data_IF_364435820456
#
_entry.id   IF_364435820456
#
_cell.length_a   1.000
_cell.length_b   1.000
_cell.length_c   1.000
_cell.angle_alpha   90.00
_cell.angle_beta   90.00
_cell.angle_gamma   90.00
#
_symmetry.space_group_name_H-M   'P 1'
#
loop_
_entity.id
_entity.type
_entity.pdbx_description
1 polymer ?
#
# COMPACT_ATOMS: atom_id res chain seq x y z
N UNK A 1 35.25 15.45 15.88
CA UNK A 1 37.15 14.58 15.12
C UNK A 1 36.89 13.75 14.34
N UNK A 2 35.67 12.51 14.55
CA UNK A 2 35.91 11.14 14.14
C UNK A 2 35.10 11.22 12.97
N UNK A 3 33.96 11.97 12.65
CA UNK A 3 32.75 12.11 11.92
C UNK A 3 33.57 12.11 10.26
N UNK A 4 34.60 12.66 10.29
CA UNK A 4 35.26 12.30 8.90
C UNK A 4 35.87 10.92 8.76
N UNK A 5 36.75 10.48 9.72
CA UNK A 5 36.96 9.01 8.95
C UNK A 5 35.74 7.84 8.98
N UNK A 6 34.58 8.46 9.36
CA UNK A 6 33.38 7.34 8.72
C UNK A 6 33.26 7.98 7.46
N UNK A 7 33.96 8.95 6.80
CA UNK A 7 33.37 8.76 5.42
C UNK A 7 33.99 8.19 4.75
N UNK A 8 34.91 7.14 5.22
CA UNK A 8 35.49 5.84 4.00
C UNK A 8 34.26 4.93 4.56
N UNK A 9 33.11 4.62 5.00
CA UNK A 9 31.66 3.88 4.61
C UNK A 9 31.16 4.75 3.37
N UNK A 10 30.49 4.28 2.50
CA UNK A 10 29.54 4.78 1.58
C UNK A 10 28.18 5.41 2.36
N UNK A 11 27.97 6.11 2.04
CA UNK A 11 26.72 6.97 2.46
C UNK A 11 25.59 5.52 2.25
N UNK A 12 24.73 5.60 3.33
CA UNK A 12 23.61 4.70 3.43
C UNK A 12 23.57 3.06 4.23
N UNK A 13 23.34 2.21 3.92
CA UNK A 13 22.82 0.92 4.94
C UNK A 13 24.26 0.75 5.47
N UNK A 14 25.61 1.02 5.35
CA UNK A 14 27.29 0.52 5.62
C UNK A 14 26.83 1.53 6.99
N UNK A 15 26.73 2.83 6.35
CA UNK A 15 26.87 3.86 7.70
C UNK A 15 26.31 4.11 8.91
N UNK A 16 25.02 3.55 8.14
CA UNK A 16 23.80 3.39 9.36
C UNK A 16 24.26 2.41 10.05
N UNK A 17 24.45 1.05 9.52
CA UNK A 17 24.68 -0.10 10.81
C UNK A 17 25.80 0.20 11.59
N UNK A 18 26.80 0.90 11.45
CA UNK A 18 27.90 1.08 11.93
C UNK A 18 27.29 2.63 13.32
N UNK A 19 26.71 3.15 12.88
CA UNK A 19 26.34 4.14 14.07
C UNK A 19 25.14 3.73 14.89
N UNK A 20 23.98 2.64 14.32
CA UNK A 20 23.77 2.51 15.38
C UNK A 20 24.47 0.62 15.80
N UNK A 21 24.99 0.26 15.70
CA UNK A 21 25.63 -0.34 16.42
C UNK A 21 26.93 -0.07 17.23
N UNK A 22 27.00 1.39 16.91
CA UNK A 22 27.93 2.28 18.27
C UNK A 22 26.90 3.01 18.99
N UNK A 23 26.49 3.49 18.95
CA UNK A 23 25.08 3.97 19.70
C UNK A 23 24.38 3.07 20.91
N UNK A 24 23.65 2.01 19.85
CA UNK A 24 23.11 1.06 20.89
C UNK A 24 23.46 -0.10 21.34
N UNK A 25 25.09 -0.32 21.34
CA UNK A 25 25.63 -1.46 21.58
C UNK A 25 26.76 -0.86 22.20
N UNK A 26 27.65 -0.81 21.35
CA UNK A 26 29.35 -1.13 21.41
C UNK A 26 29.94 0.91 22.06
N UNK A 27 29.07 1.46 22.20
CA UNK A 27 29.69 2.78 22.46
C UNK A 27 29.24 2.98 24.24
N UNK A 28 27.93 2.43 24.58
CA UNK A 28 27.53 2.34 26.15
C UNK A 28 28.41 1.22 26.96
N UNK A 29 28.17 0.13 26.18
CA UNK A 29 29.26 -1.11 26.99
C UNK A 29 30.59 -0.68 26.71
N UNK A 30 31.20 -0.01 26.14
CA UNK A 30 32.88 0.24 26.00
C UNK A 30 32.79 1.47 26.91
N UNK A 31 32.13 2.48 27.32
CA UNK A 31 32.14 3.32 28.06
C UNK A 31 32.02 2.87 29.35
N UNK A 32 30.63 1.55 29.73
CA UNK A 32 30.95 1.11 31.26
C UNK A 32 32.11 0.49 31.15
N UNK A 33 32.69 0.02 30.36
CA UNK A 33 33.86 -0.91 30.64
C UNK A 33 35.45 -0.09 31.35
N UNK A 34 35.48 0.42 29.97
CA UNK A 34 36.78 1.37 29.80
C UNK A 34 36.77 3.16 30.16
N UNK A 35 35.43 3.51 30.16
CA UNK A 35 35.65 5.17 30.58
C UNK A 35 35.88 5.39 29.38
N UNK A 36 35.84 6.89 29.07
CA UNK A 36 36.01 7.70 27.64
C UNK A 36 37.02 7.29 27.26
N UNK A 37 37.81 7.20 27.26
CA UNK A 37 39.50 6.98 27.07
C UNK A 37 39.56 5.10 26.11
N UNK A 38 38.55 4.57 26.43
CA UNK A 38 38.28 3.25 25.72
C UNK A 38 37.05 3.57 24.26
N UNK A 39 36.49 4.66 24.25
CA UNK A 39 35.69 4.64 22.81
C UNK A 39 36.52 4.78 21.91
N UNK A 40 37.48 5.78 21.67
CA UNK A 40 38.21 5.87 20.58
C UNK A 40 38.30 4.53 20.05
N UNK A 41 39.04 4.11 20.36
CA UNK A 41 39.70 2.49 20.11
C UNK A 41 38.56 1.97 19.73
N UNK A 42 37.60 1.32 20.44
CA UNK A 42 36.39 0.64 20.10
C UNK A 42 35.54 1.16 19.04
N UNK A 43 35.82 2.97 18.67
CA UNK A 43 35.12 3.43 17.59
C UNK A 43 35.72 3.07 16.19
N UNK A 44 37.47 2.90 16.41
CA UNK A 44 38.17 2.55 14.99
C UNK A 44 38.30 1.01 15.13
N UNK A 45 38.23 0.93 15.55
CA UNK A 45 38.04 -1.21 15.70
C UNK A 45 36.67 -1.59 14.80
N UNK A 46 35.59 -0.85 15.29
CA UNK A 46 33.96 -1.05 14.71
C UNK A 46 34.75 -0.14 13.44
N UNK A 47 34.53 0.66 13.10
CA UNK A 47 35.01 1.26 11.53
C UNK A 47 35.96 0.27 11.13
N UNK A 48 37.03 -0.30 11.02
CA UNK A 48 37.34 -1.60 10.54
C UNK A 48 36.66 -2.44 10.38
N UNK A 49 35.74 -2.84 10.80
CA UNK A 49 34.62 -4.31 11.07
C UNK A 49 34.02 -3.71 9.66
N UNK A 50 33.45 -2.95 9.78
CA UNK A 50 32.48 -2.42 8.87
C UNK A 50 33.06 -2.14 7.25
N UNK A 51 34.48 -0.98 7.42
CA UNK A 51 34.97 -1.40 6.06
C UNK A 51 35.18 -2.42 5.68
N UNK A 52 36.35 -3.76 6.21
CA UNK A 52 36.40 -4.80 6.03
C UNK A 52 34.93 -6.63 5.89
N UNK A 53 34.47 -6.29 6.69
CA UNK A 53 32.99 -7.23 6.43
C UNK A 53 32.22 -7.07 5.37
N UNK A 54 31.64 -8.11 5.67
CA UNK A 54 30.72 -8.27 4.34
C UNK A 54 29.65 -7.80 4.54
N UNK A 55 29.28 -6.88 3.52
CA UNK A 55 28.23 -6.25 3.20
C UNK A 55 26.56 -6.66 3.44
N UNK A 56 25.74 -6.51 4.23
CA UNK A 56 24.61 -7.46 4.33
C UNK A 56 23.74 -7.22 3.21
N UNK A 57 23.15 -8.55 2.86
CA UNK A 57 22.58 -8.92 1.14
C UNK A 57 21.07 -8.21 1.71
N UNK A 58 21.16 -7.55 0.30
CA UNK A 58 19.28 -6.57 0.07
C UNK A 58 18.45 -7.62 -0.15
N UNK A 59 17.68 -7.11 0.36
CA UNK A 59 16.34 -7.57 0.46
C UNK A 59 15.18 -6.91 0.33
N UNK A 60 13.53 -7.80 -0.26
CA UNK A 60 12.68 -6.86 -0.37
C UNK A 60 11.66 -6.91 0.47
N UNK A 61 11.10 -5.99 0.92
CA UNK A 61 9.83 -5.73 2.06
C UNK A 61 8.74 -5.37 1.20
N UNK A 62 7.51 -6.35 0.39
CA UNK A 62 6.45 -5.65 0.00
C UNK A 62 5.38 -5.03 0.98
N UNK A 63 4.41 -4.11 1.11
CA UNK A 63 4.32 -3.56 2.02
C UNK A 63 3.15 -2.70 1.18
N UNK A 64 2.00 -2.74 1.71
CA UNK A 64 0.68 -2.49 1.82
C UNK A 64 0.50 -0.49 2.61
N UNK A 65 -0.16 0.18 1.85
CA UNK A 65 0.40 1.13 2.09
C UNK A 65 -0.99 1.81 2.78
N UNK A 66 -1.77 1.07 2.38
CA UNK A 66 -3.31 1.24 2.81
C UNK A 66 -3.52 2.06 1.37
N UNK A 67 -4.85 2.73 1.66
CA UNK A 67 -5.89 3.49 0.77
C UNK A 67 -5.93 4.36 0.24
N UNK A 68 -5.05 5.45 1.51
CA UNK A 68 -4.75 7.47 1.19
C UNK A 68 -3.91 7.72 2.46
N UNK A 69 -5.06 7.18 3.60
CA UNK A 69 -5.17 8.08 4.69
C UNK A 69 -3.14 7.54 5.44
N UNK A 70 -2.23 8.47 5.74
CA UNK A 70 -1.18 7.85 6.35
C UNK A 70 -1.36 7.55 7.62
N UNK A 71 -2.73 7.56 8.28
CA UNK A 71 -2.93 6.87 9.87
C UNK A 71 -3.35 5.38 9.54
N UNK A 72 -3.49 5.13 8.54
CA UNK A 72 -4.16 3.83 8.06
C UNK A 72 -2.94 3.12 7.31
N UNK A 73 -1.39 3.57 7.62
CA UNK A 73 -0.71 2.47 7.54
C UNK A 73 -0.24 2.11 9.01
N UNK A 74 -0.21 0.41 8.89
CA UNK A 74 0.51 -0.22 9.72
C UNK A 74 1.49 -0.26 10.44
N UNK A 75 1.95 -0.07 11.91
CA UNK A 75 3.39 -0.06 12.33
C UNK A 75 4.48 -0.07 11.90
N UNK A 76 4.27 -1.84 11.11
CA UNK A 76 5.16 -2.30 10.74
C UNK A 76 5.24 -1.84 9.17
N UNK A 77 4.64 -1.26 8.50
CA UNK A 77 4.93 -0.57 7.14
C UNK A 77 5.61 0.45 7.44
N UNK A 78 4.99 1.32 8.29
CA UNK A 78 5.56 2.61 8.47
C UNK A 78 7.26 2.72 9.39
N UNK A 79 7.46 1.67 9.95
CA UNK A 79 9.09 0.77 10.51
C UNK A 79 10.02 0.65 8.55
N UNK A 80 9.38 -0.54 8.33
CA UNK A 80 10.03 -0.60 6.83
C UNK A 80 9.75 0.19 5.64
N UNK A 81 9.26 1.21 5.76
CA UNK A 81 9.64 2.89 4.93
C UNK A 81 10.57 3.64 5.70
N UNK A 82 10.53 3.67 7.14
CA UNK A 82 11.47 4.47 7.92
C UNK A 82 13.49 3.70 8.07
N UNK A 83 12.93 2.52 7.52
CA UNK A 83 14.83 1.58 7.69
C UNK A 83 14.58 1.59 6.03
N UNK A 84 14.20 1.73 4.83
CA UNK A 84 14.39 1.34 3.55
C UNK A 84 15.24 2.23 2.89
N UNK A 85 16.11 1.90 2.05
CA UNK A 85 16.90 2.07 1.14
C UNK A 85 16.78 2.95 -0.47
N UNK A 86 15.89 2.12 -0.68
CA UNK A 86 14.98 2.18 -1.87
C UNK A 86 13.28 2.38 -1.53
N UNK A 87 12.56 2.86 -2.05
CA UNK A 87 11.01 3.09 -2.01
C UNK A 87 10.42 2.98 -3.37
N UNK A 88 10.15 1.63 -3.91
CA UNK A 88 9.76 1.45 -5.41
C UNK A 88 8.39 1.56 -5.27
N UNK A 89 7.33 2.74 -5.76
CA UNK A 89 5.78 2.49 -5.44
C UNK A 89 4.67 3.03 -7.19
N UNK A 90 3.71 2.47 -6.40
CA UNK A 90 2.83 2.71 -7.28
C UNK A 90 2.02 4.47 -7.31
N UNK A 91 1.44 4.66 -8.64
CA UNK A 91 0.81 5.80 -8.50
C UNK A 91 -0.19 5.97 -7.93
N UNK A 92 -0.84 5.04 -7.73
CA UNK A 92 -1.96 5.27 -6.06
C UNK A 92 -1.42 5.38 -4.55
N UNK A 93 -0.25 5.38 -5.00
CA UNK A 93 0.17 5.83 -3.22
C UNK A 93 0.49 7.16 -3.21
N UNK A 94 0.10 7.91 -1.94
CA UNK A 94 -0.24 9.40 -1.55
C UNK A 94 1.16 9.71 -1.14
N UNK A 95 1.40 10.80 -1.82
CA UNK A 95 1.89 11.76 -1.52
C UNK A 95 2.77 11.89 0.39
N UNK A 96 1.54 12.07 1.08
CA UNK A 96 1.67 12.23 2.36
C UNK A 96 2.26 10.65 2.88
N UNK A 97 2.16 9.78 2.19
CA UNK A 97 2.54 8.11 2.65
C UNK A 97 4.27 8.24 2.56
N UNK A 98 4.51 8.96 1.04
CA UNK A 98 5.68 8.92 1.00
C UNK A 98 6.64 9.52 1.56
N UNK A 99 6.06 10.94 1.78
CA UNK A 99 6.54 11.77 3.36
C UNK A 99 7.21 11.15 4.52
N UNK A 100 6.51 9.85 4.75
CA UNK A 100 6.89 8.97 6.22
C UNK A 100 8.98 7.98 5.44
N UNK A 101 8.68 7.87 4.01
CA UNK A 101 10.10 7.61 3.51
C UNK A 101 11.23 8.84 4.31
N UNK A 102 12.08 7.51 5.18
CA UNK A 102 13.31 8.46 5.37
C UNK A 102 13.83 9.08 4.10
N UNK A 103 14.84 10.12 4.86
CA UNK A 103 15.00 11.50 3.96
C UNK A 103 15.61 11.27 2.78
N UNK A 104 17.07 10.07 2.89
CA UNK A 104 17.92 9.68 2.09
C UNK A 104 17.28 8.06 1.52
N UNK A 105 16.38 7.81 1.39
CA UNK A 105 15.82 6.74 0.79
C UNK A 105 15.69 7.47 -0.96
N UNK A 106 16.27 6.74 -1.81
CA UNK A 106 16.16 6.67 -2.95
C UNK A 106 14.27 6.63 -3.94
N UNK A 107 13.75 7.14 -3.52
CA UNK A 107 11.78 6.93 -4.40
C UNK A 107 12.10 6.65 -5.58
N UNK A 108 11.54 5.93 -6.13
CA UNK A 108 10.95 5.31 -7.25
C UNK A 108 9.67 5.33 -7.74
N UNK A 109 9.73 5.99 -8.72
CA UNK A 109 7.29 5.84 -9.36
C UNK A 109 7.86 4.50 -10.47
N UNK A 110 7.44 3.73 -10.13
CA UNK A 110 6.71 2.57 -10.82
C UNK A 110 5.84 2.83 -11.47
N UNK A 111 4.63 4.34 -11.50
CA UNK A 111 3.65 4.95 -11.96
C UNK A 111 3.85 5.60 -13.22
N UNK A 112 2.79 5.55 -13.86
CA UNK A 112 2.62 6.88 -14.93
C UNK A 112 3.33 8.02 -14.77
N UNK A 113 4.35 8.57 -15.22
CA UNK A 113 4.58 9.92 -15.58
C UNK A 113 3.82 10.71 -16.93
N UNK A 114 2.81 11.60 -16.67
CA UNK A 114 2.32 12.19 -17.99
C UNK A 114 1.60 11.20 -19.07
N UNK A 115 1.26 11.49 -20.07
CA UNK A 115 0.54 10.50 -20.92
C UNK A 115 1.43 9.18 -21.97
N UNK A 116 2.29 8.81 -21.14
CA UNK A 116 3.63 7.86 -21.50
C UNK A 116 2.54 6.34 -21.46
N UNK A 117 3.05 5.39 -21.88
CA UNK A 117 2.74 3.92 -21.77
C UNK A 117 3.76 3.74 -20.56
N UNK A 118 2.77 2.65 -19.40
CA UNK A 118 2.99 2.70 -17.84
C UNK A 118 4.24 1.50 -17.69
N UNK A 119 4.96 2.02 -17.05
CA UNK A 119 5.96 0.70 -16.78
C UNK A 119 5.53 -0.78 -16.63
N UNK A 120 6.48 -1.23 -17.82
CA UNK A 120 5.87 -3.30 -17.63
C UNK A 120 6.05 -3.51 -16.17
N UNK A 121 5.06 -4.76 -16.11
CA UNK A 121 5.53 -4.96 -14.81
C UNK A 121 6.56 -5.56 -14.83
N UNK A 122 7.43 -6.66 -15.71
CA UNK A 122 9.03 -6.94 -16.10
C UNK A 122 9.78 -5.71 -15.68
N UNK A 123 9.38 -5.01 -16.12
CA UNK A 123 10.45 -3.50 -15.62
C UNK A 123 10.48 -3.53 -14.33
N UNK A 124 9.51 -3.49 -13.51
CA UNK A 124 9.45 -3.02 -12.50
C UNK A 124 9.80 -3.96 -11.42
N UNK A 125 9.85 -5.56 -12.60
CA UNK A 125 10.02 -6.86 -11.46
C UNK A 125 11.89 -6.76 -11.25
N UNK A 126 12.24 -6.69 -12.80
CA UNK A 126 14.00 -6.12 -12.62
C UNK A 126 14.17 -4.94 -11.81
N UNK A 127 13.54 -4.07 -11.97
CA UNK A 127 13.90 -2.94 -10.88
C UNK A 127 14.18 -3.02 -9.61
N UNK A 128 13.07 -4.06 -9.18
CA UNK A 128 13.34 -4.89 -7.42
C UNK A 128 14.25 -5.22 -7.59
N UNK A 129 14.56 -6.49 -8.08
CA UNK A 129 15.31 -7.18 -8.17
C UNK A 129 17.20 -6.31 -8.38
N UNK A 130 17.24 -5.72 -9.30
CA UNK A 130 18.64 -5.15 -9.63
C UNK A 130 18.77 -4.17 -8.41
N UNK A 131 17.96 -3.33 -7.35
CA UNK A 131 18.48 -2.75 -6.40
C UNK A 131 18.98 -3.89 -4.86
N UNK A 132 17.61 -4.73 -4.97
CA UNK A 132 17.99 -5.89 -3.84
C UNK A 132 19.13 -6.43 -3.90
N UNK A 133 19.68 -6.85 -5.56
CA UNK A 133 20.81 -7.05 -5.87
C UNK A 133 22.69 -6.41 -5.11
N UNK A 134 22.29 -5.17 -5.56
CA UNK A 134 23.28 -4.17 -4.79
C UNK A 134 23.54 -3.94 -3.22
N UNK A 135 22.53 -5.03 -2.97
CA UNK A 135 22.41 -4.93 -1.70
C UNK A 135 21.92 -3.86 -0.89
N UNK A 136 20.48 -3.57 -1.18
CA UNK A 136 19.57 -2.50 -0.62
C UNK A 136 18.40 -2.76 0.18
N UNK A 137 18.21 -2.44 0.93
CA UNK A 137 16.39 -2.55 1.82
C UNK A 137 15.60 -2.02 0.50
N UNK A 138 15.30 -3.00 -0.46
CA UNK A 138 14.29 -2.66 -0.97
C UNK A 138 12.77 -2.23 -0.49
N UNK A 139 11.53 -1.43 -0.44
CA UNK A 139 10.63 -1.32 0.00
C UNK A 139 9.71 -1.49 -1.10
N UNK A 140 8.83 -2.73 -1.63
CA UNK A 140 7.93 -2.15 -2.93
C UNK A 140 6.43 -1.53 -2.23
N UNK A 141 6.34 -0.71 -2.30
CA UNK A 141 5.01 -0.01 -1.79
C UNK A 141 4.06 0.00 -2.85
N UNK A 142 2.63 -0.73 -2.27
CA UNK A 142 1.69 -0.87 -3.18
C UNK A 142 0.60 -0.37 -2.22
N UNK A 143 -0.27 0.74 -3.11
CA UNK A 143 -1.73 0.84 -2.21
C UNK A 143 -2.60 -0.04 -1.70
N UNK A 144 -3.48 0.10 -0.90
CA UNK A 144 -4.12 -0.77 -0.29
C UNK A 144 -3.50 -1.65 0.60
N UNK A 145 -3.90 -3.37 -0.35
CA UNK A 145 -3.10 -4.14 0.43
C UNK A 145 -2.30 -4.97 -0.62
N UNK A 146 -0.69 -5.35 -0.28
CA UNK A 146 -0.22 -6.19 -1.81
C UNK A 146 -1.21 -7.38 -2.44
N UNK A 147 -1.79 -8.61 -1.09
CA UNK A 147 -2.42 -9.50 -1.33
C UNK A 147 -4.02 -9.13 -2.33
N UNK A 148 -4.09 -7.84 -2.33
CA UNK A 148 -5.69 -7.97 -3.04
C UNK A 148 -5.54 -6.96 -4.29
N UNK A 149 -5.28 -7.61 -5.03
CA UNK A 149 -5.02 -7.21 -6.99
C UNK A 149 -3.93 -6.08 -6.89
N UNK A 150 -3.33 -6.91 -6.41
CA UNK A 150 -1.67 -6.22 -6.13
C UNK A 150 -0.81 -6.50 -7.16
N UNK A 151 -0.81 -7.84 -7.71
CA UNK A 151 -0.18 -8.98 -8.23
C UNK A 151 1.15 -9.05 -8.17
N UNK A 152 0.66 -9.16 -6.43
CA UNK A 152 2.00 -9.48 -5.67
C UNK A 152 2.93 -10.86 -5.65
N UNK A 153 2.26 -12.02 -6.12
CA UNK A 153 3.27 -13.13 -6.47
C UNK A 153 4.15 -13.09 -7.89
N UNK A 154 3.86 -12.07 -9.23
CA UNK A 154 4.41 -12.15 -10.05
C UNK A 154 6.10 -11.25 -9.81
N UNK A 155 5.77 -9.71 -8.69
CA UNK A 155 6.76 -9.54 -7.98
C UNK A 155 7.71 -10.56 -6.90
N UNK A 156 6.85 -11.41 -6.10
CA UNK A 156 7.40 -12.40 -5.46
C UNK A 156 8.38 -13.44 -6.81
N UNK A 157 7.70 -14.05 -7.85
CA UNK A 157 8.59 -14.89 -8.53
C UNK A 157 9.59 -14.42 -8.95
N UNK A 158 9.51 -12.79 -9.50
CA UNK A 158 10.77 -12.54 -10.13
C UNK A 158 11.86 -12.39 -8.85
N UNK A 159 11.74 -12.42 -7.59
CA UNK A 159 12.48 -11.59 -6.31
C UNK A 159 13.24 -13.03 -5.93
N UNK A 160 12.34 -14.25 -6.25
CA UNK A 160 12.92 -15.63 -5.79
C UNK A 160 13.45 -16.34 -7.11
N UNK A 161 13.17 -16.11 -7.98
CA UNK A 161 13.98 -16.28 -9.00
C UNK A 161 15.62 -15.99 -9.13
N UNK A 162 15.86 -14.52 -8.52
CA UNK A 162 16.85 -13.90 -8.38
C UNK A 162 17.70 -14.22 -7.22
N UNK A 163 17.25 -15.60 -6.30
CA UNK A 163 17.99 -15.61 -5.10
C UNK A 163 17.87 -14.61 -3.72
N UNK A 164 16.47 -13.64 -4.13
CA UNK A 164 16.67 -12.38 -3.10
C UNK A 164 16.14 -12.85 -2.26
N UNK A 165 15.78 -12.71 -0.50
CA UNK A 165 14.78 -12.82 0.38
C UNK A 165 13.79 -10.91 0.34
N UNK A 166 12.60 -11.50 0.44
CA UNK A 166 11.68 -10.75 0.86
C UNK A 166 10.79 -11.32 1.96
N UNK A 167 10.06 -10.31 2.66
CA UNK A 167 9.14 -10.35 3.05
C UNK A 167 7.96 -9.40 2.98
N UNK A 168 6.63 -9.90 3.90
CA UNK A 168 5.19 -9.24 3.03
C UNK A 168 4.63 -8.30 4.56
N UNK A 169 4.44 -7.30 4.36
CA UNK A 169 3.72 -6.40 5.35
C UNK A 169 2.33 -5.97 4.82
N UNK A 170 1.06 -6.43 5.75
CA UNK A 170 -0.21 -6.47 5.01
C UNK A 170 -0.54 -5.17 4.90
N UNK A 171 -1.80 -4.37 4.45
CA UNK A 171 -2.11 -3.09 4.53
C UNK A 171 -3.78 -3.18 4.62
N UNK A 172 -4.28 -1.96 4.89
CA UNK A 172 -5.36 -1.89 4.66
C UNK A 172 -5.82 -1.91 3.27
N UNK A 173 -6.98 -2.65 3.46
CA UNK A 173 -7.55 -2.52 1.76
C UNK A 173 -8.58 -1.44 1.40
N UNK A 174 -8.59 -0.96 0.05
CA UNK A 174 -9.90 0.29 -0.07
C UNK A 174 -11.06 -0.19 0.33
N UNK A 175 -11.45 -1.81 0.21
CA UNK A 175 -12.96 -2.05 0.36
C UNK A 175 -13.40 -2.03 2.20
N UNK A 176 -12.21 -2.23 2.62
CA UNK A 176 -12.26 -1.81 4.38
C UNK A 176 -12.33 -0.65 4.66
N UNK A 177 -11.41 0.72 4.30
CA UNK A 177 -11.58 1.82 4.51
C UNK A 177 -12.99 2.41 3.72
N UNK A 178 -13.25 1.77 2.81
CA UNK A 178 -14.37 2.38 2.22
C UNK A 178 -15.83 2.35 3.18
N UNK A 179 -15.71 1.29 3.52
CA UNK A 179 -17.35 0.33 4.14
C UNK A 179 -17.05 1.40 5.65
N UNK A 180 -15.88 1.26 6.29
CA UNK A 180 -15.85 2.29 7.41
C UNK A 180 -16.54 3.45 6.99
N UNK A 181 -15.89 4.74 6.26
CA UNK A 181 -15.94 5.66 5.70
C UNK A 181 -18.01 5.92 5.52
N UNK A 182 -18.69 4.69 4.98
CA UNK A 182 -19.70 5.13 4.86
C UNK A 182 -20.65 4.46 6.02
N UNK A 183 -20.13 4.23 7.16
CA UNK A 183 -20.35 3.77 8.64
C UNK A 183 -21.06 2.24 8.37
N UNK A 184 -20.75 1.57 7.37
CA UNK A 184 -21.48 0.23 7.05
C UNK A 184 -19.94 -0.99 7.37
N UNK A 185 -20.69 -2.10 7.71
CA UNK A 185 -19.71 -3.21 7.83
C UNK A 185 -20.06 -4.10 6.57
N UNK A 186 -19.08 -4.51 6.58
CA UNK A 186 -19.10 -5.71 5.18
C UNK A 186 -19.90 -6.67 4.88
N UNK A 187 -20.16 -7.44 6.09
CA UNK A 187 -20.80 -8.38 6.40
C UNK A 187 -22.42 -7.91 8.31
N UNK A 188 -23.00 -8.29 7.95
CA UNK A 188 -24.29 -8.25 9.11
C UNK A 188 -24.83 -9.59 9.12
N UNK A 189 -25.18 -9.43 10.12
CA UNK A 189 -26.39 -10.35 10.82
C UNK A 189 -27.54 -10.48 10.23
N UNK A 190 -28.62 -11.04 9.38
CA UNK A 190 -29.37 -11.42 8.62
C UNK A 190 -29.23 -10.49 7.17
N UNK A 191 -28.31 -9.94 7.03
CA UNK A 191 -28.32 -9.50 5.74
C UNK A 191 -27.22 -10.02 4.73
N UNK A 192 -26.10 -10.45 4.85
CA UNK A 192 -25.44 -11.32 4.21
C UNK A 192 -24.12 -12.30 5.52
N UNK A 193 -24.21 -13.53 4.54
CA UNK A 193 -23.32 -14.31 5.55
C UNK A 193 -21.77 -14.55 5.32
N UNK A 194 -21.16 -13.67 3.56
CA UNK A 194 -20.21 -13.38 2.53
C UNK A 194 -20.18 -12.64 2.19
N UNK A 195 -19.29 -11.23 1.73
CA UNK A 195 -18.97 -10.69 1.29
C UNK A 195 -17.42 -10.86 -0.13
N UNK A 196 -18.06 -10.72 -1.31
CA UNK A 196 -16.85 -11.07 -2.68
C UNK A 196 -15.98 -9.30 -2.92
N UNK A 197 -14.62 -9.59 -2.72
CA UNK A 197 -13.85 -8.85 -3.14
C UNK A 197 -13.70 -9.31 -5.41
N UNK A 198 -14.11 -8.56 -6.09
CA UNK A 198 -14.03 -8.84 -7.67
C UNK A 198 -13.54 -7.74 -8.03
N UNK A 199 -12.74 -7.99 -9.60
CA UNK A 199 -12.19 -6.89 -9.70
C UNK A 199 -13.05 -6.90 -11.04
N UNK A 200 -13.59 -5.88 -11.70
CA UNK A 200 -14.60 -4.98 -12.74
C UNK A 200 -13.83 -5.04 -14.09
N UNK A 201 -12.72 -4.87 -13.78
CA UNK A 201 -12.00 -5.30 -15.38
C UNK A 201 -10.30 -6.00 -14.94
N UNK A 202 -9.68 -7.24 -15.88
CA UNK A 202 -8.94 -7.60 -15.81
C UNK A 202 -8.04 -7.31 -16.94
N UNK A 203 -6.73 -8.11 -16.80
CA UNK A 203 -5.67 -7.65 -17.89
C UNK A 203 -6.37 -8.20 -19.61
N UNK A 204 -7.14 -8.64 -19.91
CA UNK A 204 -8.18 -9.30 -20.91
C UNK A 204 -9.09 -8.35 -21.66
N UNK A 205 -9.83 -7.39 -20.60
CA UNK A 205 -10.97 -6.79 -20.85
C UNK A 205 -11.59 -6.93 -19.42
N UNK A 206 -12.83 -6.75 -19.69
CA UNK A 206 -14.04 -6.75 -18.44
C UNK A 206 -13.58 -8.47 -17.83
N UNK A 207 -13.97 -8.08 -16.35
CA UNK A 207 -13.52 -9.67 -16.04
C UNK A 207 -14.53 -10.19 -15.46
N UNK A 208 -14.92 -12.01 -16.51
CA UNK A 208 -16.02 -12.73 -16.11
C UNK A 208 -16.01 -13.36 -14.79
N UNK A 209 -17.03 -13.13 -13.87
CA UNK A 209 -17.13 -13.79 -12.37
C UNK A 209 -18.43 -14.34 -12.78
N UNK A 210 -19.04 -15.55 -11.37
CA UNK A 210 -20.10 -15.71 -11.33
C UNK A 210 -21.05 -14.42 -10.33
N UNK A 211 -21.17 -14.05 -11.65
CA UNK A 211 -22.59 -13.43 -11.50
C UNK A 211 -23.86 -13.36 -11.12
N UNK A 212 -24.27 -14.45 -11.55
CA UNK A 212 -25.56 -15.47 -10.88
C UNK A 212 -25.35 -15.53 -9.62
N UNK A 213 -23.83 -16.05 -8.78
CA UNK A 213 -23.97 -16.23 -7.63
C UNK A 213 -24.12 -14.86 -6.88
N UNK A 214 -24.01 -13.64 -7.46
CA UNK A 214 -23.70 -12.40 -7.29
C UNK A 214 -25.10 -11.84 -7.16
N UNK A 215 -25.91 -11.74 -8.00
CA UNK A 215 -27.72 -11.08 -8.13
C UNK A 215 -28.16 -11.69 -7.37
N UNK A 216 -27.83 -13.04 -6.43
CA UNK A 216 -28.92 -13.45 -5.36
C UNK A 216 -29.22 -12.20 -4.38
N UNK A 217 -30.23 -12.22 -3.53
CA UNK A 217 -30.42 -11.37 -2.64
C UNK A 217 -29.83 -11.42 -1.26
N UNK A 218 -29.51 -9.95 -1.03
CA UNK A 218 -28.79 -9.93 0.49
C UNK A 218 -26.93 -10.32 -0.22
N UNK A 219 -26.57 -10.01 -1.61
CA UNK A 219 -25.16 -10.39 -1.71
C UNK A 219 -24.31 -9.16 -1.50
N UNK A 220 -23.32 -9.33 -1.54
CA UNK A 220 -22.36 -8.18 -0.82
C UNK A 220 -21.22 -8.11 -1.67
N UNK A 221 -20.53 -7.03 -2.20
CA UNK A 221 -19.28 -7.38 -3.31
C UNK A 221 -18.46 -5.37 -2.95
N UNK A 222 -17.40 -5.97 -2.70
CA UNK A 222 -16.39 -4.95 -3.30
C UNK A 222 -16.00 -4.87 -4.89
N UNK A 223 -16.67 -3.92 -5.68
CA UNK A 223 -15.77 -4.35 -6.87
C UNK A 223 -14.77 -3.45 -7.22
N UNK A 224 -13.64 -3.68 -7.74
CA UNK A 224 -12.10 -2.70 -7.76
C UNK A 224 -12.41 -2.57 -8.91
N UNK A 225 -12.04 -1.98 -10.04
CA UNK A 225 -11.30 -1.37 -10.92
C UNK A 225 -12.93 -1.32 -11.97
N UNK A 226 -13.68 -0.90 -11.07
CA UNK A 226 -15.38 -1.22 -11.35
C UNK A 226 -16.14 -0.05 -12.57
N UNK A 227 -15.12 1.43 -12.17
CA UNK A 227 -15.83 2.73 -12.66
C UNK A 227 -15.79 2.27 -14.07
N UNK A 228 -15.05 2.49 -15.12
CA UNK A 228 -15.29 1.78 -16.55
C UNK A 228 -16.28 0.16 -16.81
N UNK A 229 -16.04 -0.38 -16.26
CA UNK A 229 -16.87 -1.58 -16.31
C UNK A 229 -18.62 -1.54 -15.44
N UNK A 230 -18.70 -0.38 -15.16
CA UNK A 230 -20.07 -0.16 -14.10
C UNK A 230 -21.16 -0.54 -15.41
N UNK A 231 -21.34 -0.07 -16.40
CA UNK A 231 -22.49 -0.53 -17.44
C UNK A 231 -22.40 -2.13 -17.67
N UNK A 232 -21.42 -2.77 -17.94
CA UNK A 232 -21.16 -4.32 -18.15
C UNK A 232 -21.37 -4.68 -16.66
N UNK A 233 -21.16 -4.35 -15.76
CA UNK A 233 -21.01 -5.48 -14.21
C UNK A 233 -22.56 -4.80 -13.70
N UNK A 234 -23.48 -3.54 -14.56
CA UNK A 234 -24.93 -3.55 -14.57
C UNK A 234 -25.68 -4.34 -15.45
N UNK A 235 -25.41 -4.74 -16.19
CA UNK A 235 -25.85 -5.42 -17.25
C UNK A 235 -25.63 -7.17 -17.06
N UNK A 236 -24.50 -7.55 -16.58
CA UNK A 236 -24.76 -9.09 -16.37
C UNK A 236 -25.13 -8.77 -14.88
N UNK A 237 -25.41 -8.43 -13.55
CA UNK A 237 -26.09 -8.35 -12.80
C UNK A 237 -27.63 -8.83 -12.76
N UNK A 238 -28.17 -7.16 -13.54
CA UNK A 238 -29.34 -7.47 -13.83
C UNK A 238 -30.05 -8.54 -14.87
N UNK A 239 -28.64 -9.08 -16.06
CA UNK A 239 -29.64 -10.18 -16.61
C UNK A 239 -29.54 -11.69 -15.56
N UNK A 240 -28.77 -12.10 -14.43
CA UNK A 240 -28.59 -12.99 -13.44
C UNK A 240 -29.77 -12.63 -12.89
N UNK A 241 -30.66 -11.43 -12.82
CA UNK A 241 -31.85 -11.70 -11.68
C UNK A 241 -31.65 -10.38 -10.73
N UNK A 242 -30.48 -9.86 -10.39
CA UNK A 242 -30.36 -8.68 -9.48
C UNK A 242 -31.44 -7.97 -9.51
N UNK A 243 -32.04 -7.62 -8.42
CA UNK A 243 -32.97 -6.16 -8.01
C UNK A 243 -32.73 -5.34 -8.93
N UNK A 244 -33.00 -4.05 -9.63
CA UNK A 244 -32.93 -2.94 -10.05
C UNK A 244 -32.36 -2.10 -9.20
N UNK A 245 -33.30 -1.86 -7.80
CA UNK A 245 -33.30 -1.16 -6.67
C UNK A 245 -32.09 -1.98 -5.99
N UNK A 246 -31.62 -2.44 -6.02
CA UNK A 246 -29.88 -3.45 -5.24
C UNK A 246 -29.29 -2.27 -4.99
N UNK A 247 -29.39 -1.64 -3.39
CA UNK A 247 -27.90 -0.47 -3.38
C UNK A 247 -26.50 -0.50 -3.82
N UNK A 248 -26.23 0.49 -3.73
CA UNK A 248 -24.91 0.43 -4.90
C UNK A 248 -24.10 1.87 -4.14
N UNK A 249 -23.30 1.60 -3.52
CA UNK A 249 -22.05 2.90 -3.17
C UNK A 249 -20.78 3.30 -3.94
N UNK A 250 -20.73 4.08 -4.80
CA UNK A 250 -19.27 4.18 -4.65
C UNK A 250 -18.56 5.00 -4.37
N UNK A 251 -17.18 4.88 -3.86
CA UNK A 251 -16.43 5.47 -3.10
C UNK A 251 -15.30 5.57 -3.72
N UNK A 252 -15.28 6.81 -4.10
CA UNK A 252 -13.66 7.54 -4.75
C UNK A 252 -13.01 8.21 -3.91
N UNK A 253 -11.61 7.69 -4.02
CA UNK A 253 -10.69 8.38 -2.82
C UNK A 253 -10.09 7.99 -1.40
N UNK A 254 -11.23 6.82 -1.26
CA UNK A 254 -10.89 6.18 0.10
C UNK A 254 -10.34 6.24 0.78
N UNK A 255 -10.42 6.98 2.14
CA UNK A 255 -9.67 7.66 3.39
C UNK A 255 -8.92 8.35 2.77
N UNK A 256 -9.27 9.74 1.29
CA UNK A 256 -8.18 10.88 1.29
C UNK A 256 -9.38 11.83 2.01
N UNK A 257 -8.20 12.85 1.98
CA UNK A 257 -9.07 13.98 2.61
C UNK A 257 -10.43 14.83 1.35
N UNK A 258 -9.95 14.32 0.19
CA UNK A 258 -10.56 14.30 -1.01
C UNK A 258 -11.75 13.52 -1.19
N UNK A 259 -12.23 12.80 -0.47
CA UNK A 259 -12.98 11.71 -0.53
C UNK A 259 -14.64 11.94 -0.87
N UNK A 260 -14.86 11.18 -1.94
CA UNK A 260 -16.20 11.27 -2.26
C UNK A 260 -17.17 10.53 -2.07
N UNK A 261 -18.32 9.93 -1.81
CA UNK A 261 -19.61 8.89 -1.56
C UNK A 261 -20.87 9.53 -2.96
N UNK A 262 -20.80 8.71 -3.65
CA UNK A 262 -22.41 8.37 -4.33
C UNK A 262 -23.20 7.31 -3.98
N UNK A 263 -24.18 7.81 -3.28
CA UNK A 263 -25.18 6.91 -3.06
C UNK A 263 -26.13 6.73 -4.64
N UNK A 264 -26.20 5.66 -4.83
CA UNK A 264 -26.71 4.77 -6.02
C UNK A 264 -27.98 3.40 -5.91
N UNK A 265 -28.30 3.21 -7.02
CA UNK A 265 -28.98 1.63 -6.99
C UNK A 265 -28.74 1.24 -8.47
N UNK A 266 -28.39 -0.09 -8.33
CA UNK A 266 -27.92 -0.85 -9.74
C UNK A 266 -28.66 -0.29 -10.95
N UNK A 267 -29.64 -0.29 -11.05
CA UNK A 267 -30.09 0.37 -12.43
C UNK A 267 -30.06 2.01 -13.01
N UNK A 268 -29.20 2.68 -12.19
CA UNK A 268 -28.97 4.09 -12.15
C UNK A 268 -26.97 4.34 -12.60
N UNK A 269 -26.77 2.70 -11.69
CA UNK A 269 -25.01 3.21 -11.60
C UNK A 269 -24.16 3.81 -12.58
N UNK A 270 -24.19 3.21 -13.24
CA UNK A 270 -23.53 3.56 -14.98
C UNK A 270 -24.08 5.54 -15.43
N UNK A 271 -24.92 5.65 -15.01
CA UNK A 271 -25.83 7.10 -15.63
C UNK A 271 -25.35 8.20 -14.32
N UNK A 272 -25.18 7.87 -13.15
CA UNK A 272 -24.82 8.51 -11.76
C UNK A 272 -23.36 8.28 -11.79
N UNK A 273 -22.41 7.72 -12.32
CA UNK A 273 -21.26 7.51 -12.52
C UNK A 273 -20.71 8.50 -13.46
N UNK A 274 -21.46 8.63 -14.31
CA UNK A 274 -21.19 9.62 -15.32
C UNK A 274 -21.55 10.97 -15.23
N UNK A 275 -22.33 10.96 -14.43
CA UNK A 275 -22.90 12.44 -13.92
C UNK A 275 -22.17 13.56 -12.82
N UNK A 276 -21.27 11.71 -11.89
CA UNK A 276 -20.71 12.16 -11.04
C UNK A 276 -19.26 13.55 -11.07
N UNK A 277 -18.86 12.95 -12.37
CA UNK A 277 -17.50 13.35 -12.89
C UNK A 277 -16.17 13.09 -11.61
N UNK A 278 -16.67 11.64 -11.12
CA UNK A 278 -15.10 11.32 -10.59
C UNK A 278 -14.14 10.95 -11.20
N UNK A 279 -13.17 11.37 -10.94
CA UNK A 279 -11.96 10.83 -11.85
C UNK A 279 -10.87 9.90 -11.36
N UNK A 280 -10.81 9.96 -10.15
CA UNK A 280 -10.15 9.19 -9.00
C UNK A 280 -10.11 7.89 -9.00
N UNK A 281 -9.50 7.12 -8.12
CA UNK A 281 -9.68 5.84 -8.07
C UNK A 281 -10.86 5.38 -7.54
N UNK A 282 -12.04 5.08 -7.79
CA UNK A 282 -12.99 4.44 -6.93
C UNK A 282 -13.63 2.60 -6.59
N UNK A 283 -13.70 2.96 -5.51
CA UNK A 283 -14.40 1.64 -5.29
C UNK A 283 -15.82 1.37 -5.40
N UNK A 284 -16.71 0.29 -6.08
CA UNK A 284 -18.29 0.07 -6.11
C UNK A 284 -18.13 -1.00 -5.06
N UNK A 285 -19.43 -0.79 -4.04
CA UNK A 285 -19.73 -1.22 -2.83
C UNK A 285 -21.56 -2.11 -3.35
N UNK A 286 -21.47 -2.76 -3.92
CA UNK A 286 -22.67 -3.36 -4.30
C UNK A 286 -23.47 -4.06 -2.80
N UNK A 287 -24.75 -3.86 -3.03
CA UNK A 287 -25.62 -4.31 -1.77
C UNK A 287 -25.57 -3.75 -0.84
N UNK A 288 -24.86 -2.41 -0.94
CA UNK A 288 -24.76 -1.41 0.64
C UNK A 288 -24.78 0.07 0.09
N UNK A 289 -26.00 0.28 1.04
CA UNK A 289 -26.10 1.82 0.90
C UNK A 289 -25.37 2.42 2.06
N UNK A 290 -24.81 3.77 2.46
CA UNK A 290 -24.65 4.83 3.50
C UNK A 290 -25.55 4.69 4.53
N UNK A 291 -24.90 4.81 5.79
CA UNK A 291 -25.81 4.51 7.16
C UNK A 291 -26.65 5.51 6.52
N UNK A 292 -27.91 6.32 6.68
CA UNK A 292 -28.61 6.81 7.10
C UNK A 292 -28.64 7.30 8.66
N UNK A 293 -27.50 8.36 8.49
CA UNK A 293 -27.40 9.26 10.27
C UNK A 293 -26.66 10.19 9.76
N UNK A 294 -27.42 11.63 10.34
CA UNK A 294 -27.03 13.16 10.81
C UNK A 294 -25.53 13.15 10.88
N UNK A 295 -24.91 13.85 10.02
CA UNK A 295 -23.47 13.91 9.92
C UNK A 295 -22.59 13.02 11.05
N UNK A 296 -21.93 12.03 10.50
CA UNK A 296 -20.58 11.59 10.87
C UNK A 296 -19.68 13.00 11.08
N UNK A 297 -19.51 13.39 12.37
CA UNK A 297 -19.24 14.78 13.15
C UNK A 297 -17.76 14.77 12.09
N UNK A 298 -17.69 15.57 11.17
CA UNK A 298 -15.97 15.94 10.43
C UNK A 298 -15.15 16.59 11.97
N UNK A 299 -16.07 17.18 13.14
CA UNK A 299 -15.27 17.80 14.14
C UNK A 299 -14.30 16.54 14.69
N UNK A 300 -14.40 14.83 14.42
CA UNK A 300 -13.97 14.06 14.99
C UNK A 300 -12.65 13.49 14.81
N UNK A 301 -12.52 13.63 12.89
CA UNK A 301 -11.75 13.85 12.20
C UNK A 301 -10.42 15.36 12.29
N UNK A 302 -10.54 16.20 12.84
CA UNK A 302 -9.90 17.03 13.31
C UNK A 302 -9.49 17.07 14.83
N UNK A 303 -10.40 16.85 15.81
CA UNK A 303 -9.41 16.29 16.73
C UNK A 303 -8.55 15.03 16.99
N UNK A 304 -8.25 13.88 16.12
CA UNK A 304 -7.48 12.82 15.90
C UNK A 304 -6.23 13.58 15.15
N UNK A 305 -6.45 14.41 14.35
CA UNK A 305 -5.62 15.08 13.98
C UNK A 305 -4.17 15.93 14.18
N UNK A 306 -4.34 16.25 15.82
CA UNK A 306 -4.02 16.85 16.49
C UNK A 306 -2.93 16.40 17.36
#
# INVERSE_FOLDING_TARGET
AFRGAVEALPIGRKRRAFWSEYYDRVGPETFDKAGEAGLRKSLEDLLAKHIFGKTQAGHVTFVGAGPGDPELLTIKARRALHEADVVIHDRLVTPEVLELARREALIIDAGKEGFGPSMKQTDIDALIVEHALMGAHVVRLKSGDPTVFGRLDEEIDAVTDAGVNYSIVPGITSASAAVASIGQSLTKRDRNASVRFVTGHDMKGYAEHDWRALAEPGQVAAIYMGKKASRFVQGRLMMHGAASDTPVTVIENASRADQRVLESRLSALPDDIAASEMDGPALILFGLAPRTTTTVSKHIQEEIAL
#
